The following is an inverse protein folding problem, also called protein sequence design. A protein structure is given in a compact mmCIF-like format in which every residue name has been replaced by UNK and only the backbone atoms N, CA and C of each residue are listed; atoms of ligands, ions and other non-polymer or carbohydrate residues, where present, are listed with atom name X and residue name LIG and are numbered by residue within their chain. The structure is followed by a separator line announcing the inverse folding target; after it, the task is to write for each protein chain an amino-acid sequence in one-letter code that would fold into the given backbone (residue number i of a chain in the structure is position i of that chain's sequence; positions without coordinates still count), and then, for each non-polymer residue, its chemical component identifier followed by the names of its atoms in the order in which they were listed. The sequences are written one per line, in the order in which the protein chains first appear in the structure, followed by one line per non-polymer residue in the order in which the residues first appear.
data_IF_150601018787
#
_entry.id   IF_150601018787
#
_cell.length_a   1.000
_cell.length_b   1.000
_cell.length_c   1.000
_cell.angle_alpha   90.00
_cell.angle_beta   90.00
_cell.angle_gamma   90.00
#
_symmetry.space_group_name_H-M   'P 1'
#
loop_
_entity.id
_entity.type
_entity.pdbx_description
1 polymer ?
#
# COMPACT_ATOMS: atom_id res chain seq x y z
N UNK A 1 15.84 -14.53 -8.71
CA UNK A 1 14.71 -15.92 -8.20
C UNK A 1 14.37 -17.26 -8.41
N UNK A 2 13.43 -17.39 -7.89
CA UNK A 2 12.97 -19.15 -7.48
C UNK A 2 12.66 -19.17 -8.86
N UNK A 3 12.90 -20.23 -9.50
CA UNK A 3 12.04 -20.85 -10.97
C UNK A 3 10.86 -21.29 -10.33
N UNK A 4 10.19 -21.83 -9.77
CA UNK A 4 9.16 -22.10 -9.12
C UNK A 4 8.47 -21.77 -8.05
N UNK A 5 8.38 -20.71 -7.78
CA UNK A 5 7.72 -19.97 -6.48
C UNK A 5 6.54 -20.31 -6.78
N UNK A 6 5.57 -20.75 -6.05
CA UNK A 6 4.03 -20.72 -6.00
C UNK A 6 3.80 -19.95 -4.71
N UNK A 7 2.94 -18.83 -4.64
CA UNK A 7 2.13 -18.36 -2.93
C UNK A 7 1.62 -19.23 -2.90
N UNK A 8 1.28 -19.37 -1.27
CA UNK A 8 0.87 -20.17 -0.42
C UNK A 8 0.01 -19.47 0.70
N UNK A 9 -1.18 -18.82 0.90
CA UNK A 9 -1.65 -18.26 1.81
C UNK A 9 -1.39 -19.04 3.51
N UNK A 10 -1.67 -20.57 2.93
CA UNK A 10 -1.60 -21.36 4.55
C UNK A 10 -0.43 -21.30 5.19
N UNK A 11 0.63 -20.89 4.65
CA UNK A 11 1.54 -20.39 5.44
C UNK A 11 1.55 -19.30 5.96
N UNK A 12 1.55 -17.92 5.54
CA UNK A 12 0.74 -16.87 6.75
C UNK A 12 -0.27 -17.42 7.80
N UNK A 13 -1.44 -18.36 7.18
CA UNK A 13 -2.50 -18.52 8.74
C UNK A 13 -1.41 -19.53 9.88
N UNK A 14 -0.98 -20.37 9.11
CA UNK A 14 -0.22 -21.31 9.91
C UNK A 14 0.97 -20.39 10.84
N UNK A 15 1.27 -19.44 10.29
CA UNK A 15 2.16 -18.41 11.44
C UNK A 15 0.99 -17.60 12.24
N UNK A 16 0.37 -16.93 11.68
CA UNK A 16 -0.65 -16.20 12.76
C UNK A 16 -1.69 -17.77 13.88
N UNK A 17 -1.68 -18.58 13.72
CA UNK A 17 -2.28 -19.78 14.77
C UNK A 17 -0.94 -20.40 15.37
N UNK A 18 0.49 -19.57 15.37
CA UNK A 18 1.68 -19.79 16.15
C UNK A 18 1.82 -21.40 15.46
N UNK A 19 1.87 -21.61 14.43
CA UNK A 19 2.16 -22.58 13.81
C UNK A 19 3.41 -23.17 12.87
N UNK A 20 4.14 -24.35 12.86
CA UNK A 20 5.40 -24.28 11.75
C UNK A 20 4.93 -24.17 10.32
N UNK A 21 4.97 -22.72 9.54
CA UNK A 21 4.90 -22.94 8.06
C UNK A 21 5.76 -23.68 7.69
N UNK A 22 5.37 -24.40 6.04
CA UNK A 22 6.48 -24.86 5.49
C UNK A 22 7.81 -24.21 5.07
N UNK A 23 7.50 -23.29 4.58
CA UNK A 23 8.86 -22.00 4.42
C UNK A 23 8.68 -20.95 5.20
N UNK A 24 9.93 -19.94 5.44
CA UNK A 24 9.84 -18.68 6.17
C UNK A 24 8.58 -17.90 5.52
N UNK A 25 7.51 -17.27 6.01
CA UNK A 25 6.86 -16.71 5.80
C UNK A 25 7.54 -15.18 5.36
N UNK A 26 7.46 -13.99 3.90
CA UNK A 26 7.02 -13.17 3.66
C UNK A 26 6.81 -12.35 4.55
N UNK A 27 7.05 -11.10 5.02
CA UNK A 27 5.62 -10.47 5.40
C UNK A 27 6.02 -8.38 5.60
N UNK A 28 5.18 -7.86 4.18
CA UNK A 28 4.96 -6.51 4.83
C UNK A 28 4.22 -5.62 4.09
N UNK A 29 3.18 -4.31 4.79
CA UNK A 29 2.45 -4.09 4.61
C UNK A 29 2.57 -3.10 3.11
N UNK A 30 3.63 -2.31 3.33
CA UNK A 30 4.21 -1.60 1.92
C UNK A 30 5.17 -1.78 1.55
N UNK A 31 5.13 -1.88 0.50
CA UNK A 31 6.22 -1.82 -0.88
C UNK A 31 6.25 -0.44 -1.76
N UNK A 32 6.96 0.44 -2.14
CA UNK A 32 6.92 1.43 -2.76
C UNK A 32 6.85 1.11 -4.45
N UNK A 33 6.00 1.98 -4.87
CA UNK A 33 5.39 1.63 -5.87
C UNK A 33 5.93 1.11 -7.26
N UNK A 34 6.92 2.15 -7.23
CA UNK A 34 8.44 2.09 -8.64
C UNK A 34 8.76 0.71 -8.31
N UNK A 35 8.87 -0.20 -7.26
CA UNK A 35 9.30 -1.55 -6.86
C UNK A 35 8.37 -2.13 -7.25
N UNK A 36 6.95 -2.34 -7.00
CA UNK A 36 6.22 -2.74 -7.37
C UNK A 36 5.76 -3.13 -9.05
N UNK A 37 6.21 -1.88 -9.62
CA UNK A 37 5.88 -1.87 -11.23
C UNK A 37 7.08 -2.39 -11.80
N UNK A 38 8.24 -2.44 -11.27
CA UNK A 38 9.50 -3.00 -11.74
C UNK A 38 9.40 -4.32 -11.32
N UNK A 39 8.87 -5.28 -10.55
CA UNK A 39 8.59 -6.78 -10.38
C UNK A 39 7.71 -7.13 -10.57
N UNK A 40 6.55 -6.19 -11.12
CA UNK A 40 5.41 -7.09 -11.88
C UNK A 40 5.70 -7.17 -13.43
N UNK A 41 5.15 -8.09 -14.23
CA UNK A 41 5.16 -8.58 -15.09
C UNK A 41 3.96 -8.36 -16.05
N UNK A 42 3.35 -7.87 -15.16
CA UNK A 42 1.90 -7.53 -15.81
C UNK A 42 1.45 -5.95 -15.63
N UNK A 43 0.77 -5.41 -16.34
CA UNK A 43 -0.18 -4.21 -16.12
C UNK A 43 1.21 -2.85 -15.54
N UNK A 44 2.33 -3.07 -16.27
CA UNK A 44 3.26 -1.90 -15.64
C UNK A 44 3.01 -0.65 -15.38
N UNK A 45 2.06 -0.06 -16.14
CA UNK A 45 1.11 1.10 -16.98
C UNK A 45 -0.60 1.22 -16.12
N UNK A 46 -0.95 0.24 -15.20
CA UNK A 46 -1.76 0.12 -15.21
C UNK A 46 -2.17 2.02 -13.92
N UNK A 47 -3.21 2.23 -14.20
CA UNK A 47 -3.70 3.43 -13.71
C UNK A 47 -4.12 2.90 -11.95
N UNK A 48 -3.87 3.76 -11.14
CA UNK A 48 -3.69 3.83 -9.75
C UNK A 48 -5.05 3.60 -9.20
N UNK A 49 -5.68 2.90 -8.84
CA UNK A 49 -6.82 2.31 -8.00
C UNK A 49 -7.97 1.45 -9.19
N UNK A 50 -7.45 0.71 -10.29
CA UNK A 50 -7.94 0.14 -11.42
C UNK A 50 -7.85 -1.44 -11.12
N UNK A 51 -8.67 -2.50 -11.87
CA UNK A 51 -8.52 -3.53 -11.33
C UNK A 51 -6.90 -3.84 -11.70
N UNK A 52 -6.15 -3.81 -12.88
CA UNK A 52 -5.20 -4.15 -13.62
C UNK A 52 -4.11 -3.11 -12.54
N UNK A 53 -4.24 -2.25 -11.84
CA UNK A 53 -3.61 -1.71 -10.84
C UNK A 53 -3.31 -2.71 -9.70
N UNK A 54 -4.62 -3.19 -9.16
CA UNK A 54 -4.72 -4.15 -7.61
C UNK A 54 -3.69 -5.97 -8.82
N UNK A 55 -3.99 -6.07 -9.78
CA UNK A 55 -3.40 -6.98 -10.26
C UNK A 55 -2.16 -7.11 -10.54
N UNK A 56 -1.53 -5.96 -10.69
CA UNK A 56 -0.06 -5.64 -11.21
C UNK A 56 0.44 -5.93 -9.64
N UNK A 57 0.09 -5.22 -8.42
CA UNK A 57 0.49 -5.59 -7.25
C UNK A 57 0.48 -7.01 -6.82
N UNK A 58 -0.82 -7.91 -6.88
CA UNK A 58 -0.78 -9.02 -6.77
C UNK A 58 0.48 -9.75 -7.29
N UNK A 59 0.77 -9.58 -9.14
CA UNK A 59 1.87 -10.10 -9.45
C UNK A 59 3.06 -9.77 -8.64
N UNK A 60 3.28 -8.44 -8.62
CA UNK A 60 4.49 -8.11 -8.02
C UNK A 60 4.87 -8.88 -6.68
N UNK A 61 4.02 -9.15 -5.54
CA UNK A 61 4.41 -9.78 -4.78
C UNK A 61 4.46 -11.26 -5.30
N UNK A 62 4.10 -11.71 -5.60
CA UNK A 62 3.89 -13.08 -6.27
C UNK A 62 5.33 -13.34 -6.88
N UNK A 63 6.19 -12.51 -7.62
CA UNK A 63 7.47 -12.41 -8.03
C UNK A 63 8.52 -11.95 -7.24
N UNK A 64 8.17 -10.96 -5.85
CA UNK A 64 9.42 -10.87 -5.19
C UNK A 64 9.00 -12.17 -4.35
N UNK A 65 8.38 -13.17 -4.11
CA UNK A 65 8.49 -14.37 -3.45
C UNK A 65 7.66 -13.98 -1.83
N UNK A 66 6.51 -13.45 -1.96
CA UNK A 66 5.22 -13.78 -0.87
C UNK A 66 4.57 -14.43 -0.83
N UNK A 67 4.01 -14.86 0.22
CA UNK A 67 2.77 -15.75 -0.18
C UNK A 67 1.24 -15.19 -0.15
N UNK A 68 1.42 -13.88 0.05
CA UNK A 68 0.20 -13.00 0.08
C UNK A 68 0.64 -11.89 -0.62
N UNK A 69 -0.64 -10.73 -1.23
CA UNK A 69 -0.16 -9.46 -1.43
C UNK A 69 -1.71 -8.86 -0.52
N UNK A 70 -0.85 -7.47 -0.01
CA UNK A 70 -1.53 -6.63 1.04
C UNK A 70 -2.62 -5.72 -0.37
N UNK A 71 -3.78 -5.29 -0.51
CA UNK A 71 -4.46 -4.93 -1.14
C UNK A 71 -5.48 -3.85 -0.47
N UNK A 72 -5.82 -2.35 -0.54
CA UNK A 72 -6.12 -1.43 -0.01
C UNK A 72 -6.84 -0.51 -0.56
N UNK A 73 -8.74 -1.64 -0.62
CA UNK A 73 -9.49 -0.64 -1.72
C UNK A 73 -9.89 0.77 -1.48
N UNK A 74 -9.61 0.72 0.03
CA UNK A 74 -10.15 2.19 0.02
C UNK A 74 -9.05 2.99 0.43
N UNK A 75 -7.53 2.78 0.19
CA UNK A 75 -6.60 3.77 -0.58
C UNK A 75 -6.87 4.83 -1.55
N UNK A 76 -7.99 4.57 -2.43
CA UNK A 76 -8.91 5.19 -3.51
C UNK A 76 -9.54 6.42 -3.11
N UNK A 77 -9.09 7.73 -2.20
CA UNK A 77 -9.41 8.89 -2.40
C UNK A 77 -10.61 8.65 -1.69
N UNK A 78 -11.73 7.97 -0.81
CA UNK A 78 -12.87 8.52 -0.24
C UNK A 78 -12.34 9.63 0.81
N UNK A 79 -11.12 10.32 1.35
CA UNK A 79 -11.25 11.49 2.11
C UNK A 79 -9.43 12.30 1.51
N UNK A 80 -10.53 13.33 1.28
CA UNK A 80 -9.62 13.87 0.07
C UNK A 80 -9.17 14.95 1.46
N UNK A 81 -7.50 15.05 1.86
CA UNK A 81 -7.44 16.00 3.03
C UNK A 81 -6.34 17.53 2.21
N UNK A 82 -6.43 18.46 2.49
CA UNK A 82 -5.27 19.41 1.76
C UNK A 82 -4.18 18.96 2.04
N UNK A 83 -2.96 19.50 1.10
CA UNK A 83 -2.06 19.62 1.44
C UNK A 83 -1.22 20.40 1.38
N UNK A 84 0.07 20.54 2.36
CA UNK A 84 0.63 21.84 1.95
C UNK A 84 1.51 22.35 0.51
N UNK A 85 1.67 23.41 0.91
CA UNK A 85 2.09 23.73 -0.85
C UNK A 85 3.26 22.97 -1.16
N UNK A 86 3.70 22.64 -0.26
CA UNK A 86 5.18 22.04 -0.38
C UNK A 86 5.05 20.34 -0.91
N UNK A 87 3.85 19.58 -0.60
CA UNK A 87 3.86 18.31 -0.79
C UNK A 87 3.59 17.80 -2.07
N UNK A 88 5.21 18.21 -2.58
CA UNK A 88 5.18 17.88 -4.15
C UNK A 88 6.02 16.25 -4.29
N UNK A 89 6.42 16.06 -2.92
CA UNK A 89 7.68 15.00 -2.97
C UNK A 89 6.22 13.84 -2.98
N UNK A 90 6.61 12.58 -3.44
CA UNK A 90 5.51 11.35 -3.10
C UNK A 90 6.10 10.94 -2.23
N UNK A 91 7.33 11.16 -1.34
CA UNK A 91 7.11 10.73 0.04
C UNK A 91 7.64 11.84 0.88
N UNK A 92 6.80 12.42 2.01
CA UNK A 92 7.64 13.40 3.11
C UNK A 92 7.25 13.07 4.10
N UNK A 93 8.70 13.30 5.27
CA UNK A 93 8.30 13.21 6.54
C UNK A 93 6.99 13.74 6.86
N UNK A 94 6.10 13.10 7.89
CA UNK A 94 4.76 14.01 8.33
C UNK A 94 5.26 15.22 9.66
N UNK A 95 6.48 15.13 10.03
CA UNK A 95 6.87 16.82 10.49
C UNK A 95 7.69 17.39 9.80
N UNK A 96 7.18 17.40 8.45
CA UNK A 96 7.94 18.33 7.53
C UNK A 96 6.76 18.93 7.20
N UNK A 97 6.52 20.61 7.02
CA UNK A 97 5.22 21.17 6.67
C UNK A 97 3.93 20.69 7.55
N UNK A 98 4.00 21.13 8.55
CA UNK A 98 2.53 20.44 9.33
C UNK A 98 1.33 21.65 9.36
N UNK A 99 0.58 21.37 8.41
CA UNK A 99 -0.45 22.70 8.58
C UNK A 99 -1.23 22.93 9.64
N UNK A 100 -1.39 21.96 10.86
CA UNK A 100 -1.61 21.94 12.47
C UNK A 100 -0.87 22.03 13.00
N UNK A 101 -0.72 23.24 13.56
CA UNK A 101 0.55 23.78 14.38
C UNK A 101 -0.36 24.48 16.04
N UNK A 102 -1.16 24.62 15.77
CA UNK A 102 -1.96 25.08 17.44
C UNK A 102 -3.87 24.52 17.16
N UNK A 103 -4.11 25.28 18.14
CA UNK A 103 -5.90 24.74 18.64
C UNK A 103 -6.87 25.87 17.13
N UNK A 104 -6.12 26.70 17.28
CA UNK A 104 -6.77 27.87 16.24
C UNK A 104 -6.67 27.11 14.83
N UNK A 105 -5.82 26.50 14.63
CA UNK A 105 -5.41 26.22 12.96
C UNK A 105 -6.02 24.65 12.25
N UNK A 106 -6.17 24.25 13.81
CA UNK A 106 -6.91 23.05 13.97
C UNK A 106 -8.33 23.21 13.47
N UNK A 107 -9.13 23.85 14.33
CA UNK A 107 -10.09 24.23 14.03
C UNK A 107 -10.85 25.09 13.22
N UNK A 108 -9.89 25.50 11.87
CA UNK A 108 -9.98 26.30 10.96
C UNK A 108 -9.62 25.36 9.64
N UNK A 109 -8.80 24.16 9.96
CA UNK A 109 -8.93 23.17 8.77
C UNK A 109 -9.83 22.83 8.50
N UNK A 110 -10.18 22.80 6.85
CA UNK A 110 -11.28 21.85 5.97
C UNK A 110 -11.38 20.71 6.43
N UNK A 111 -12.16 19.95 7.40
CA UNK A 111 -11.73 18.62 7.70
C UNK A 111 -13.05 17.93 6.28
N UNK A 112 -12.41 16.94 5.85
CA UNK A 112 -13.36 16.15 4.67
C UNK A 112 -14.64 15.50 5.21
N UNK A 113 -15.77 16.05 4.69
CA UNK A 113 -17.18 15.48 5.24
C UNK A 113 -16.77 13.62 4.78
N UNK A 114 -16.90 12.74 6.02
CA UNK A 114 -16.87 11.78 6.16
C UNK A 114 -18.17 11.05 5.66
N UNK A 115 -19.28 11.87 4.85
CA UNK A 115 -20.13 11.06 4.28
C UNK A 115 -20.47 11.25 2.48
N UNK A 116 -19.40 12.49 2.26
CA UNK A 116 -19.52 12.45 0.78
C UNK A 116 -18.89 11.84 0.17
N UNK A 117 -18.83 10.32 0.33
CA UNK A 117 -17.93 9.14 -0.14
C UNK A 117 -18.79 8.05 -1.03
#
# INVERSE_FOLDING_TARGET
MRKNFEPNIENLHKVLRRERPDRPVLFEFLIDEQLLRRHSQKFQGAEKGSLEYFAMIIDAFKHLGYDYAPLYPWDTNTLKFEKAEHATQASYSLNQAAMITDRASFEQYPWPDVYDG
#
